data_IF_931537685791
#
_entry.id   IF_931537685791
#
_cell.length_a   1.000
_cell.length_b   1.000
_cell.length_c   1.000
_cell.angle_alpha   90.00
_cell.angle_beta   90.00
_cell.angle_gamma   90.00
#
_symmetry.space_group_name_H-M   'P 1'
#
loop_
_entity.id
_entity.type
_entity.pdbx_description
1 polymer ?
#
# COMPACT_ATOMS: atom_id res chain seq x y z
N UNK A 1 -10.16 39.88 9.70
CA UNK A 1 -10.16 39.73 11.06
C UNK A 1 -8.99 38.77 11.24
N UNK A 2 -8.26 38.53 12.42
CA UNK A 2 -7.00 37.84 12.24
C UNK A 2 -6.77 36.64 12.07
N UNK A 3 -5.54 35.77 11.53
CA UNK A 3 -5.39 35.14 11.35
C UNK A 3 -5.96 33.96 12.25
N UNK A 4 -5.54 32.36 11.98
CA UNK A 4 -5.40 31.25 13.32
C UNK A 4 -3.88 31.45 13.71
N UNK A 5 -3.30 32.03 13.16
CA UNK A 5 -1.90 32.25 13.55
C UNK A 5 -1.80 33.38 14.73
N UNK A 6 -2.14 34.34 14.32
CA UNK A 6 -2.08 35.73 15.29
C UNK A 6 -3.06 35.53 16.16
N UNK A 7 -4.14 35.15 16.05
CA UNK A 7 -5.50 35.06 17.26
C UNK A 7 -4.44 33.84 18.41
N UNK A 8 -4.10 32.26 17.83
CA UNK A 8 -3.10 31.75 18.90
C UNK A 8 -2.16 32.69 20.00
N UNK A 9 -1.18 33.42 18.51
CA UNK A 9 -0.09 33.90 19.34
C UNK A 9 -0.15 35.10 20.30
N UNK A 10 -1.64 35.49 20.37
CA UNK A 10 -2.53 37.13 20.83
C UNK A 10 -1.59 38.55 20.36
N UNK A 11 -1.47 38.43 19.13
CA UNK A 11 -0.83 39.31 18.65
C UNK A 11 -1.85 40.27 17.14
N UNK A 12 -1.73 41.60 16.62
CA UNK A 12 -1.67 42.13 15.51
C UNK A 12 -1.57 41.16 14.33
N UNK A 13 -2.75 41.22 13.52
CA UNK A 13 -2.58 40.64 12.24
C UNK A 13 -2.32 41.44 11.60
N UNK A 14 -1.25 42.03 10.44
CA UNK A 14 -1.20 43.03 9.70
C UNK A 14 -1.30 42.19 8.49
N UNK A 15 -1.56 43.20 7.44
CA UNK A 15 -1.97 43.28 6.16
C UNK A 15 -1.18 42.28 5.17
N UNK A 16 0.25 42.41 5.50
CA UNK A 16 1.04 40.85 4.80
C UNK A 16 1.59 39.96 5.95
N UNK A 17 0.58 39.44 6.53
CA UNK A 17 1.30 38.80 7.34
C UNK A 17 1.52 37.52 6.84
N UNK A 18 2.85 36.59 7.15
CA UNK A 18 3.33 35.46 6.28
C UNK A 18 2.35 34.93 6.58
N UNK A 19 1.11 34.18 7.73
CA UNK A 19 0.93 33.17 7.82
C UNK A 19 -0.85 33.31 7.23
N UNK A 20 -1.30 34.54 7.24
CA UNK A 20 -1.92 34.73 6.88
C UNK A 20 -3.14 33.50 5.75
N UNK A 21 -2.51 34.00 4.33
CA UNK A 21 -2.98 33.15 3.67
C UNK A 21 -3.03 31.63 4.08
N UNK A 22 -2.07 30.98 4.49
CA UNK A 22 -2.10 29.68 4.78
C UNK A 22 -2.77 28.98 6.50
N UNK A 23 -3.11 30.00 7.29
CA UNK A 23 -3.90 29.81 8.50
C UNK A 23 -4.94 30.37 8.61
N UNK A 24 -6.14 30.25 7.92
CA UNK A 24 -7.39 30.75 7.77
C UNK A 24 -8.20 30.89 9.36
N UNK A 25 -8.91 31.64 10.14
CA UNK A 25 -9.17 31.86 10.96
C UNK A 25 -10.61 30.65 11.45
N UNK A 26 -11.04 30.20 10.78
CA UNK A 26 -11.88 28.61 10.60
C UNK A 26 -10.97 27.62 10.39
N UNK A 27 -9.95 27.64 10.58
CA UNK A 27 -8.96 26.04 10.88
C UNK A 27 -7.82 26.62 11.96
N UNK A 28 -8.46 26.90 13.28
CA UNK A 28 -7.56 27.11 14.78
C UNK A 28 -6.48 25.78 14.97
N UNK A 29 -7.02 24.65 14.64
CA UNK A 29 -6.27 23.47 15.43
C UNK A 29 -5.20 23.27 14.13
N UNK A 30 -5.11 23.72 13.20
CA UNK A 30 -4.22 23.69 12.19
C UNK A 30 -2.76 24.41 12.74
N UNK A 31 -2.94 25.61 12.70
CA UNK A 31 -1.84 26.41 13.66
C UNK A 31 -1.86 25.67 14.89
N UNK A 32 -2.22 25.73 15.63
CA UNK A 32 -2.21 24.79 16.81
C UNK A 32 -1.16 23.72 17.02
N UNK A 33 -1.44 22.68 15.96
CA UNK A 33 -0.50 21.16 15.93
C UNK A 33 0.66 21.53 15.19
N UNK A 34 0.39 22.75 14.14
CA UNK A 34 2.29 22.65 13.78
C UNK A 34 2.71 24.00 14.36
N UNK A 35 2.71 24.59 15.32
CA UNK A 35 3.28 24.95 16.46
C UNK A 35 3.88 24.36 17.72
N UNK A 36 3.00 23.65 17.86
CA UNK A 36 3.22 22.61 19.01
C UNK A 36 4.53 21.82 18.51
N UNK A 37 4.46 21.71 17.21
CA UNK A 37 5.10 20.15 16.28
C UNK A 37 6.71 21.09 16.52
N UNK A 38 6.25 22.04 15.46
CA UNK A 38 7.34 23.04 14.54
C UNK A 38 7.86 23.90 15.36
N UNK A 39 7.22 24.98 15.97
CA UNK A 39 7.23 26.30 16.36
C UNK A 39 7.16 27.23 15.27
N UNK A 40 6.10 28.30 15.30
CA UNK A 40 6.24 29.23 14.65
C UNK A 40 7.39 29.93 13.93
N UNK A 41 8.49 30.08 15.13
CA UNK A 41 10.13 30.78 14.13
C UNK A 41 10.08 29.55 12.63
N UNK A 42 10.71 28.85 13.07
CA UNK A 42 10.70 27.71 12.20
C UNK A 42 10.16 27.58 11.31
N UNK A 43 8.40 27.61 11.20
CA UNK A 43 7.75 27.89 10.39
C UNK A 43 7.96 29.30 9.40
N UNK A 44 8.03 30.04 9.98
CA UNK A 44 8.27 31.28 9.13
C UNK A 44 9.42 31.67 8.35
N UNK A 45 10.95 30.52 9.40
CA UNK A 45 11.87 30.52 8.74
C UNK A 45 11.65 29.86 7.29
N UNK A 46 11.28 28.60 7.25
CA UNK A 46 10.64 27.83 5.66
C UNK A 46 10.07 28.24 5.18
N UNK A 47 9.28 28.74 5.24
CA UNK A 47 8.18 29.43 4.42
C UNK A 47 8.92 30.86 3.68
N UNK A 48 9.55 31.57 4.60
CA UNK A 48 10.22 32.71 3.61
C UNK A 48 11.93 32.12 2.54
N UNK A 49 12.39 31.00 3.14
CA UNK A 49 13.30 29.79 2.20
C UNK A 49 12.67 29.54 1.00
N UNK A 50 11.35 29.18 0.73
CA UNK A 50 10.20 29.16 -0.05
C UNK A 50 9.62 29.76 -1.15
N UNK A 51 9.58 29.44 -2.19
CA UNK A 51 9.02 30.24 -3.44
C UNK A 51 7.44 30.10 -3.26
N UNK A 52 7.07 31.72 -3.42
CA UNK A 52 5.44 31.33 -3.14
C UNK A 52 4.30 30.15 -3.38
N UNK A 53 4.59 29.85 -4.56
CA UNK A 53 4.08 28.62 -4.97
C UNK A 53 4.10 27.70 -4.52
N UNK A 54 4.75 27.64 -3.53
CA UNK A 54 5.38 25.76 -3.07
C UNK A 54 4.78 25.99 -1.29
N UNK A 55 4.65 27.28 -0.85
CA UNK A 55 4.31 27.51 0.66
C UNK A 55 3.09 27.04 0.92
N UNK A 56 2.20 26.68 0.44
CA UNK A 56 0.52 25.91 0.10
C UNK A 56 1.08 24.62 0.61
N UNK A 57 1.58 24.01 -0.15
CA UNK A 57 1.86 22.43 -0.28
C UNK A 57 2.79 22.11 0.94
N UNK A 58 3.59 22.63 1.33
CA UNK A 58 4.75 23.34 2.25
C UNK A 58 3.85 23.18 3.79
N UNK A 59 2.80 24.29 3.82
CA UNK A 59 2.32 24.57 5.14
C UNK A 59 1.12 22.67 4.92
N UNK A 60 0.88 22.47 4.18
CA UNK A 60 -0.28 21.12 4.17
C UNK A 60 0.47 20.32 4.91
N UNK A 61 1.90 19.97 4.25
CA UNK A 61 2.70 18.95 4.90
C UNK A 61 2.88 18.60 6.17
N UNK A 62 3.39 19.82 6.43
CA UNK A 62 3.54 20.05 7.91
C UNK A 62 2.25 19.93 8.92
N UNK A 63 1.27 20.31 8.28
CA UNK A 63 0.11 20.18 9.17
C UNK A 63 -0.35 18.54 9.56
N UNK A 64 -0.28 17.90 8.21
CA UNK A 64 -0.03 16.56 8.02
C UNK A 64 0.22 16.03 9.26
N UNK A 65 1.99 16.08 9.27
CA UNK A 65 3.04 15.82 10.04
C UNK A 65 2.69 16.32 11.42
N UNK A 66 2.01 17.45 11.84
CA UNK A 66 2.02 17.89 13.14
C UNK A 66 0.83 16.81 13.64
N UNK A 67 0.31 17.00 12.55
CA UNK A 67 -1.10 16.18 13.17
C UNK A 67 -0.99 14.57 13.66
N UNK A 68 -0.14 13.62 12.70
CA UNK A 68 0.50 12.68 13.07
C UNK A 68 0.98 12.48 13.89
N UNK A 69 2.07 13.47 14.28
CA UNK A 69 2.53 13.19 15.21
C UNK A 69 2.36 13.74 17.26
N UNK A 70 1.77 13.90 16.68
CA UNK A 70 0.36 14.63 17.96
C UNK A 70 -0.19 13.32 18.26
N UNK A 71 -1.03 12.44 17.17
CA UNK A 71 -1.55 11.10 17.51
C UNK A 71 -0.62 10.00 17.64
N UNK A 72 0.87 10.17 17.41
CA UNK A 72 1.60 9.20 17.82
C UNK A 72 2.38 9.67 17.96
N UNK A 73 3.24 10.24 19.53
CA UNK A 73 4.38 10.88 19.46
C UNK A 73 5.49 10.23 18.94
N UNK A 74 5.76 9.07 18.89
CA UNK A 74 6.84 8.19 19.27
C UNK A 74 6.98 7.86 17.17
N UNK A 75 6.46 7.10 16.04
CA UNK A 75 6.63 7.33 14.77
C UNK A 75 5.89 8.48 14.07
N UNK A 76 4.79 9.44 14.65
CA UNK A 76 3.99 10.16 13.90
C UNK A 76 4.12 9.47 12.53
N UNK A 77 4.17 10.57 11.21
CA UNK A 77 4.15 9.76 10.16
C UNK A 77 5.16 8.98 9.41
N UNK A 78 5.75 8.80 10.31
CA UNK A 78 6.43 7.39 9.74
C UNK A 78 6.09 5.80 10.16
N UNK A 79 4.88 6.18 11.02
CA UNK A 79 4.34 4.84 11.25
C UNK A 79 3.10 4.31 9.58
N UNK A 80 2.99 5.35 9.55
CA UNK A 80 1.92 5.59 8.18
C UNK A 80 2.82 4.95 7.20
N UNK A 81 4.06 5.18 6.67
CA UNK A 81 4.95 4.97 5.76
C UNK A 81 5.00 4.18 6.08
N UNK A 82 5.59 2.99 6.94
CA UNK A 82 6.30 1.66 7.20
C UNK A 82 4.91 0.69 7.24
N UNK A 83 3.63 1.13 7.38
CA UNK A 83 2.58 0.51 7.27
C UNK A 83 2.43 0.34 5.25
N UNK A 84 2.08 1.60 4.89
CA UNK A 84 2.23 1.47 3.50
C UNK A 84 3.37 0.55 2.74
N UNK A 85 4.59 1.23 3.10
CA UNK A 85 5.40 -0.07 3.04
C UNK A 85 5.18 -1.57 2.54
N UNK A 86 4.78 -1.55 3.88
CA UNK A 86 4.59 -3.01 4.84
C UNK A 86 3.24 -3.48 3.48
N UNK A 87 2.01 -2.73 3.06
CA UNK A 87 0.89 -3.20 2.34
C UNK A 87 2.14 -3.35 0.86
N UNK A 88 1.96 -2.27 0.11
CA UNK A 88 3.03 -2.60 -1.12
C UNK A 88 3.41 -4.05 -0.96
N UNK A 89 4.40 -4.38 -0.59
CA UNK A 89 5.33 -5.66 -0.40
C UNK A 89 3.80 -6.84 -0.27
N UNK A 90 3.30 -6.86 0.56
CA UNK A 90 2.04 -7.63 0.10
C UNK A 90 1.40 -7.93 -0.88
N UNK A 91 1.01 -6.90 -1.13
CA UNK A 91 0.11 -6.62 -3.11
C UNK A 91 1.19 -7.35 -3.89
N UNK A 92 2.61 -6.95 -4.15
CA UNK A 92 3.41 -7.07 -5.10
C UNK A 92 3.71 -8.58 -4.78
N UNK A 93 3.68 -9.52 -3.83
CA UNK A 93 3.58 -10.94 -3.49
C UNK A 93 2.38 -11.62 -3.75
N UNK A 94 0.78 -10.52 -3.79
CA UNK A 94 0.31 -11.80 -3.92
C UNK A 94 -0.13 -11.58 -5.63
N UNK A 95 0.51 -10.05 -6.32
CA UNK A 95 0.06 -10.26 -7.71
C UNK A 95 1.38 -11.40 -8.32
N UNK A 96 2.50 -11.54 -7.66
CA UNK A 96 3.85 -12.65 -8.12
C UNK A 96 2.72 -13.61 -8.39
N UNK A 97 2.37 -14.25 -7.15
CA UNK A 97 1.49 -15.29 -6.85
C UNK A 97 0.65 -15.79 -7.77
N UNK A 98 -0.02 -15.14 -7.61
CA UNK A 98 -1.44 -14.63 -9.06
C UNK A 98 -0.90 -14.94 -10.39
N UNK A 99 -0.31 -14.19 -10.35
CA UNK A 99 0.40 -14.28 -12.17
C UNK A 99 1.22 -15.35 -12.49
N UNK A 100 1.82 -16.09 -11.72
CA UNK A 100 2.37 -17.45 -11.45
C UNK A 100 1.58 -18.67 -11.78
N UNK A 101 0.38 -18.77 -10.98
CA UNK A 101 -0.45 -19.89 -10.62
C UNK A 101 -1.39 -19.54 -12.18
N UNK A 102 -1.33 -18.48 -12.64
CA UNK A 102 -2.52 -18.06 -14.25
C UNK A 102 -1.43 -18.30 -15.24
N UNK A 103 -0.33 -18.23 -15.64
CA UNK A 103 1.24 -18.77 -16.06
C UNK A 103 0.84 -20.29 -16.38
N UNK A 104 0.78 -21.24 -15.09
CA UNK A 104 0.60 -22.21 -14.85
C UNK A 104 -0.39 -22.93 -15.79
N UNK A 105 -1.72 -22.36 -15.51
CA UNK A 105 -3.21 -22.71 -15.70
C UNK A 105 -2.54 -22.70 -17.33
N UNK A 106 -2.20 -21.75 -18.29
CA UNK A 106 -2.22 -21.46 -19.29
C UNK A 106 -1.36 -22.43 -20.21
N UNK A 107 0.26 -22.74 -19.23
CA UNK A 107 1.23 -24.02 -19.86
C UNK A 107 0.22 -24.90 -19.73
N UNK A 108 -0.68 -25.48 -18.60
CA UNK A 108 -1.11 -26.62 -18.57
C UNK A 108 -2.24 -26.75 -19.56
N UNK A 109 -3.21 -26.13 -20.48
CA UNK A 109 -3.87 -26.29 -21.28
C UNK A 109 -3.11 -25.88 -22.59
N UNK A 110 -1.97 -25.13 -22.82
CA UNK A 110 -1.49 -25.52 -24.36
C UNK A 110 -1.09 -27.29 -23.87
N UNK A 111 -0.11 -27.59 -23.10
CA UNK A 111 0.21 -28.96 -23.14
C UNK A 111 -1.05 -30.23 -23.07
N UNK A 112 -2.38 -29.95 -22.42
CA UNK A 112 -3.63 -31.18 -22.98
C UNK A 112 -3.63 -30.48 -24.47
N UNK A 113 -3.94 -29.65 -24.88
CA UNK A 113 -4.07 -29.23 -26.25
C UNK A 113 -3.01 -30.52 -27.20
N UNK A 114 -1.86 -30.33 -26.95
CA UNK A 114 -0.78 -30.90 -27.57
C UNK A 114 -0.72 -32.36 -27.74
N UNK A 115 -0.72 -33.30 -26.34
CA UNK A 115 -1.55 -34.22 -26.35
C UNK A 115 -2.80 -34.70 -26.74
N UNK A 116 -3.89 -33.84 -26.94
CA UNK A 116 -5.18 -34.31 -27.52
C UNK A 116 -4.80 -34.69 -29.14
N UNK A 117 -3.78 -33.83 -30.06
CA UNK A 117 -3.63 -34.00 -30.75
C UNK A 117 -2.27 -35.06 -31.35
N UNK A 118 -1.64 -35.20 -30.33
CA UNK A 118 -0.65 -36.10 -30.53
C UNK A 118 -1.59 -37.48 -30.14
N UNK A 119 -2.69 -37.19 -29.67
CA UNK A 119 -3.27 -38.77 -29.55
C UNK A 119 -4.11 -39.23 -30.91
N UNK A 120 -4.28 -37.90 -31.01
CA UNK A 120 -5.31 -38.36 -32.77
C UNK A 120 -4.52 -39.09 -33.65
N UNK A 121 -3.31 -38.83 -33.95
CA UNK A 121 -2.15 -39.79 -35.02
C UNK A 121 -1.58 -41.17 -34.14
N UNK A 122 -2.05 -41.56 -32.92
CA UNK A 122 -1.96 -42.90 -32.52
C UNK A 122 -3.17 -43.78 -32.94
N UNK A 123 -4.75 -43.04 -33.11
CA UNK A 123 -5.54 -43.75 -33.39
C UNK A 123 -5.94 -43.93 -34.42
N UNK A 124 -5.21 -44.25 -35.03
CA UNK A 124 -4.66 -45.19 -36.26
C UNK A 124 -4.15 -46.72 -36.47
N UNK A 125 -4.17 -47.08 -35.58
CA UNK A 125 -2.85 -48.16 -35.14
C UNK A 125 -3.32 -49.05 -33.99
N UNK A 126 -4.09 -49.15 -34.02
CA UNK A 126 -4.86 -50.08 -32.77
C UNK A 126 -6.22 -50.41 -32.63
N UNK A 127 -6.68 -51.26 -33.81
CA UNK A 127 -8.19 -51.69 -33.72
C UNK A 127 -7.89 -53.23 -32.74
N UNK A 128 -7.57 -53.52 -31.68
CA UNK A 128 -7.53 -54.51 -31.13
C UNK A 128 -7.90 -54.79 -29.73
N UNK A 129 -9.15 -55.22 -29.03
CA UNK A 129 -9.22 -56.00 -28.12
C UNK A 129 -10.17 -55.27 -27.02
N UNK A 130 -11.03 -56.08 -26.57
CA UNK A 130 -12.05 -55.78 -25.65
C UNK A 130 -11.57 -56.43 -24.23
N UNK A 131 -12.00 -55.52 -22.82
CA UNK A 131 -12.83 -56.20 -22.11
C UNK A 131 -13.15 -55.74 -20.78
N UNK A 132 -13.67 -55.57 -19.91
CA UNK A 132 -14.01 -55.68 -18.46
C UNK A 132 -13.54 -54.87 -16.96
N UNK A 133 -14.54 -54.12 -16.79
CA UNK A 133 -14.79 -53.74 -15.08
C UNK A 133 -13.95 -52.93 -14.45
N UNK A 134 -14.60 -52.26 -13.55
CA UNK A 134 -14.30 -51.67 -12.24
C UNK A 134 -13.89 -50.83 -11.78
N UNK A 135 -15.01 -49.76 -11.14
CA UNK A 135 -14.46 -49.59 -9.58
C UNK A 135 -13.58 -47.77 -9.46
N UNK A 136 -14.36 -46.88 -8.93
CA UNK A 136 -13.37 -45.86 -8.39
C UNK A 136 -14.05 -44.47 -8.30
N UNK A 137 -14.71 -44.17 -7.31
CA UNK A 137 -15.08 -42.92 -7.30
C UNK A 137 -14.04 -42.41 -6.53
N UNK A 138 -13.47 -40.42 -7.09
CA UNK A 138 -13.22 -39.57 -6.17
C UNK A 138 -14.10 -38.25 -5.85
N UNK A 139 -15.12 -38.24 -5.06
CA UNK A 139 -15.15 -37.22 -4.30
C UNK A 139 -13.92 -36.47 -3.97
N UNK A 140 -13.92 -35.38 -4.31
CA UNK A 140 -12.96 -34.03 -3.82
C UNK A 140 -14.35 -32.67 -3.51
N UNK A 141 -14.23 -32.58 -2.18
CA UNK A 141 -14.98 -31.53 -1.42
C UNK A 141 -13.69 -30.09 -1.38
N UNK A 142 -14.17 -29.45 -1.89
CA UNK A 142 -13.32 -28.11 -1.94
C UNK A 142 -14.13 -26.63 -1.48
N UNK A 143 -13.98 -27.08 -0.30
CA UNK A 143 -14.47 -25.85 0.62
C UNK A 143 -13.41 -24.63 0.78
N UNK A 144 -13.89 -23.77 -0.32
CA UNK A 144 -13.70 -22.35 -0.63
C UNK A 144 -13.83 -21.55 0.56
N UNK A 145 -12.87 -21.48 1.48
CA UNK A 145 -13.49 -20.30 2.71
C UNK A 145 -13.26 -18.87 1.50
N UNK A 146 -14.92 -18.61 1.71
CA UNK A 146 -15.06 -17.35 1.31
C UNK A 146 -14.64 -15.86 2.44
N UNK A 147 -13.54 -15.22 1.98
CA UNK A 147 -13.24 -14.06 3.03
C UNK A 147 -14.08 -12.97 2.35
N UNK A 148 -14.70 -12.21 3.01
CA UNK A 148 -15.29 -11.08 2.15
C UNK A 148 -14.60 -9.74 2.31
N UNK A 149 -14.73 -9.30 1.05
CA UNK A 149 -13.71 -8.30 0.81
C UNK A 149 -15.01 -7.05 0.92
N UNK A 150 -14.17 -5.87 0.93
CA UNK A 150 -14.38 -4.23 1.15
C UNK A 150 -15.42 -3.90 2.40
N UNK A 151 -14.98 -3.92 3.70
CA UNK A 151 -15.03 -2.33 4.34
C UNK A 151 -13.53 -1.91 5.05
N UNK A 152 -13.42 -0.81 3.98
CA UNK A 152 -12.19 -0.24 3.99
C UNK A 152 -11.65 0.88 4.76
N UNK A 153 -13.22 1.29 5.66
CA UNK A 153 -12.88 2.41 6.29
C UNK A 153 -12.51 2.71 8.21
N UNK A 154 -13.42 1.15 8.76
CA UNK A 154 -12.67 1.15 10.19
C UNK A 154 -11.87 0.22 10.13
N UNK A 155 -11.06 -0.43 9.74
CA UNK A 155 -9.97 -1.19 9.68
C UNK A 155 -8.33 -0.53 10.22
N UNK A 156 -8.53 0.96 9.34
CA UNK A 156 -7.51 1.60 9.61
C UNK A 156 -6.95 1.74 10.84
N UNK A 157 -8.07 1.81 11.88
CA UNK A 157 -7.65 1.88 12.92
C UNK A 157 -7.70 0.77 13.97
N UNK A 158 -8.15 -0.41 13.43
CA UNK A 158 -7.62 -1.67 14.34
C UNK A 158 -6.72 -2.11 14.06
N UNK A 159 -5.82 -1.91 12.93
CA UNK A 159 -4.83 -2.88 12.08
C UNK A 159 -3.35 -2.19 13.37
N UNK A 160 -3.19 -0.94 13.70
CA UNK A 160 -2.42 -0.27 14.46
C UNK A 160 -2.58 -1.29 15.86
N UNK A 161 -3.55 -2.20 16.05
CA UNK A 161 -3.29 -2.40 17.37
C UNK A 161 -2.91 -3.94 17.08
N UNK A 162 -2.81 -4.40 16.03
CA UNK A 162 -2.69 -5.78 16.09
C UNK A 162 -0.98 -5.86 15.34
N UNK A 163 -0.34 -4.87 15.30
CA UNK A 163 0.91 -5.49 14.83
C UNK A 163 2.03 -5.65 16.01
N UNK A 164 1.40 -6.10 17.20
CA UNK A 164 2.81 -6.95 17.96
C UNK A 164 2.56 -8.92 17.61
N UNK A 165 1.68 -8.84 17.14
CA UNK A 165 1.63 -10.66 16.94
C UNK A 165 1.81 -11.41 15.49
N UNK A 166 2.89 -10.83 15.01
CA UNK A 166 2.90 -11.80 13.53
C UNK A 166 4.73 -11.28 13.07
N UNK A 167 5.58 -11.24 13.45
CA UNK A 167 6.80 -10.91 12.94
C UNK A 167 7.64 -12.70 12.24
N UNK A 168 7.03 -13.33 11.18
CA UNK A 168 7.69 -14.19 10.47
C UNK A 168 7.19 -14.45 9.23
N UNK A 169 7.72 -13.85 8.37
CA UNK A 169 8.06 -13.86 7.13
C UNK A 169 9.71 -13.43 6.43
N UNK A 170 10.53 -14.37 6.59
CA UNK A 170 11.41 -14.63 5.74
C UNK A 170 12.26 -13.98 5.07
N UNK A 171 13.47 -13.26 5.49
CA UNK A 171 14.48 -12.62 5.00
C UNK A 171 14.84 -13.50 3.93
N UNK A 172 15.10 -14.67 3.62
CA UNK A 172 15.67 -15.38 2.73
C UNK A 172 15.06 -15.06 1.59
N UNK A 173 14.26 -14.27 1.34
CA UNK A 173 13.64 -14.19 -0.04
C UNK A 173 14.29 -12.68 -0.86
N UNK A 174 14.94 -11.93 0.08
CA UNK A 174 15.34 -10.67 -0.11
C UNK A 174 16.87 -10.89 -1.51
N UNK A 175 17.52 -11.73 -1.00
CA UNK A 175 18.37 -11.79 -1.75
C UNK A 175 18.83 -12.63 -3.14
N UNK A 176 17.10 -12.70 -3.97
CA UNK A 176 17.56 -13.24 -5.89
C UNK A 176 16.69 -12.22 -6.42
N UNK A 177 17.29 -10.75 -6.35
CA UNK A 177 17.13 -10.64 -7.95
C UNK A 177 17.81 -9.22 -7.97
N UNK A 178 18.49 -8.70 -8.01
CA UNK A 178 19.56 -7.85 -8.31
C UNK A 178 20.26 -8.22 -10.04
N UNK A 179 20.07 -9.25 -10.10
CA UNK A 179 21.01 -10.05 -11.43
C UNK A 179 20.59 -10.11 -12.85
N UNK A 180 19.48 -9.30 -13.37
CA UNK A 180 18.60 -9.46 -14.39
C UNK A 180 17.43 -7.89 -15.05
N UNK A 181 18.53 -7.30 -14.92
CA UNK A 181 18.52 -5.97 -15.78
C UNK A 181 19.13 -5.14 -16.69
N UNK A 182 20.64 -5.60 -16.36
CA UNK A 182 21.52 -4.80 -17.12
C UNK A 182 22.64 -5.51 -18.19
N UNK A 183 21.67 -5.85 -19.63
CA UNK A 183 22.86 -6.54 -20.19
C UNK A 183 22.40 -7.17 -21.17
N UNK A 184 21.76 -6.04 -22.01
CA UNK A 184 21.58 -6.41 -24.20
C UNK A 184 21.70 -4.47 -24.52
N UNK A 185 22.20 -4.58 -25.30
CA UNK A 185 22.48 -3.46 -26.12
C UNK A 185 21.19 -3.10 -27.14
#
# INVERSE_FOLDING_TARGET
SPCAACKFLRRKCQPECAFAPYFPPDQPQKFANVHRIFGASNVTKLLNDLHPHQREDAVNSLAYEAEMRLRDPVYGCVGVISLLQHQLRQLQMDLYCAKSELSRYQNLSITTNLSSLASESAAAAYHHHQNTTGGGGFGRDHHYHHHQFFSRDQHQQQVVRSFDAGNNYDASLLAMNISASLGQL
#
